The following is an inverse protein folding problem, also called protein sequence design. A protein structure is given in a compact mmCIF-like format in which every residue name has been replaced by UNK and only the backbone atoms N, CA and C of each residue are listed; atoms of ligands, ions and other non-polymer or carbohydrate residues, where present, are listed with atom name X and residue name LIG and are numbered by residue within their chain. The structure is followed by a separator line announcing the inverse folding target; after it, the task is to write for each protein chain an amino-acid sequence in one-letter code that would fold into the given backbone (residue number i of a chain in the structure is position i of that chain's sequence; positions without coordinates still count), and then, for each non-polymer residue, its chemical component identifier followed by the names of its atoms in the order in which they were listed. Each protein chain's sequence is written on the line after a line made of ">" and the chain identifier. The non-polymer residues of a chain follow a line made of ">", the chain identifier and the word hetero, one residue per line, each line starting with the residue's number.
data_IF_254347490681
#
_entry.id   IF_254347490681
#
_cell.length_a   1.000
_cell.length_b   1.000
_cell.length_c   1.000
_cell.angle_alpha   90.00
_cell.angle_beta   90.00
_cell.angle_gamma   90.00
#
_symmetry.space_group_name_H-M   'P 1'
#
loop_
_entity.id
_entity.type
_entity.pdbx_description
1 polymer ?
#
# COMPACT_ATOMS: atom_id res chain seq x y z
N UNK A 1 -10.47 33.50 -12.26
CA UNK A 1 -9.18 32.31 -12.06
C UNK A 1 -9.45 31.83 -13.98
N UNK A 2 -7.99 32.18 -14.62
CA UNK A 2 -8.33 31.93 -15.84
C UNK A 2 -8.11 30.32 -16.20
N UNK A 3 -9.01 29.97 -18.00
CA UNK A 3 -8.34 28.29 -17.69
C UNK A 3 -7.15 27.68 -18.01
N UNK A 4 -6.14 28.95 -18.02
CA UNK A 4 -4.60 28.53 -18.50
C UNK A 4 -4.19 28.49 -17.05
N UNK A 5 -4.59 29.34 -16.11
CA UNK A 5 -4.29 29.04 -14.95
C UNK A 5 -4.52 27.64 -14.40
N UNK A 6 -5.92 27.05 -14.49
CA UNK A 6 -6.47 25.48 -14.42
C UNK A 6 -5.37 24.62 -14.97
N UNK A 7 -4.99 24.82 -16.26
CA UNK A 7 -3.92 23.58 -16.80
C UNK A 7 -2.97 23.65 -16.77
N UNK A 8 -2.25 25.15 -16.19
CA UNK A 8 -0.70 24.67 -15.66
C UNK A 8 -0.82 23.82 -14.09
N UNK A 9 -1.72 23.76 -13.18
CA UNK A 9 -2.06 23.20 -11.78
C UNK A 9 -2.64 22.32 -11.81
N UNK A 10 -3.47 21.74 -13.23
CA UNK A 10 -3.21 20.03 -13.55
C UNK A 10 -1.97 19.35 -13.61
N UNK A 11 -1.67 20.36 -14.89
CA UNK A 11 0.14 19.43 -15.13
C UNK A 11 1.08 19.45 -14.04
N UNK A 12 1.41 20.25 -13.48
CA UNK A 12 2.08 20.10 -11.88
C UNK A 12 1.79 19.18 -10.79
N UNK A 13 0.71 19.08 -10.65
CA UNK A 13 -0.28 17.99 -10.17
C UNK A 13 0.11 16.66 -10.23
N UNK A 14 0.05 16.09 -11.97
CA UNK A 14 0.40 15.08 -13.08
C UNK A 14 1.68 14.46 -12.26
N UNK A 15 2.90 15.97 -12.68
CA UNK A 15 4.24 15.71 -12.82
C UNK A 15 4.62 15.46 -11.15
N UNK A 16 3.99 16.20 -10.00
CA UNK A 16 4.08 15.40 -8.53
C UNK A 16 4.47 14.32 -8.38
N UNK A 17 2.70 13.74 -8.84
CA UNK A 17 2.54 12.62 -9.11
C UNK A 17 3.71 11.32 -9.88
N UNK A 18 3.60 11.62 -10.97
CA UNK A 18 4.75 10.80 -11.25
C UNK A 18 6.49 10.80 -10.51
N UNK A 19 6.56 12.08 -10.17
CA UNK A 19 7.70 12.19 -9.72
C UNK A 19 7.87 11.17 -8.05
N UNK A 20 6.69 11.53 -7.44
CA UNK A 20 6.57 10.51 -5.90
C UNK A 20 6.65 9.00 -6.30
N UNK A 21 5.78 8.54 -7.65
CA UNK A 21 5.75 7.44 -8.10
C UNK A 21 7.31 6.79 -8.77
N UNK A 22 8.16 7.55 -9.40
CA UNK A 22 9.83 7.59 -9.55
C UNK A 22 10.33 7.18 -8.01
N UNK A 23 10.44 7.87 -7.39
CA UNK A 23 11.30 7.57 -6.00
C UNK A 23 10.58 6.40 -5.32
N UNK A 24 9.65 5.82 -5.88
CA UNK A 24 8.85 4.57 -4.75
C UNK A 24 8.05 4.86 -3.60
N UNK A 25 7.59 6.39 -3.30
CA UNK A 25 6.91 7.01 -2.29
C UNK A 25 5.52 7.25 -2.69
N UNK A 26 4.71 6.10 -3.90
CA UNK A 26 3.69 6.62 -4.18
C UNK A 26 3.14 5.36 -3.57
N UNK A 27 2.12 5.72 -2.86
CA UNK A 27 1.14 4.59 -2.07
C UNK A 27 -0.20 4.87 -2.55
N UNK A 28 -1.04 4.36 -2.64
CA UNK A 28 -2.59 4.60 -2.89
C UNK A 28 -2.94 3.80 -1.60
N UNK A 29 -2.66 2.62 -1.95
CA UNK A 29 -3.01 1.43 -0.54
C UNK A 29 -2.22 0.80 -0.18
N UNK A 30 -2.11 0.32 0.51
CA UNK A 30 -1.24 -0.70 1.37
C UNK A 30 -1.27 -1.57 1.96
N UNK A 31 -0.65 -3.26 1.24
CA UNK A 31 -1.02 -4.32 1.39
C UNK A 31 -1.09 -4.80 3.39
N UNK A 32 -2.34 -5.52 3.37
CA UNK A 32 -3.08 -5.91 4.73
C UNK A 32 -1.67 -6.64 5.22
N UNK A 33 -1.15 -5.97 6.94
CA UNK A 33 -0.68 -6.27 7.84
C UNK A 33 0.61 -5.48 7.09
N UNK A 34 1.28 -4.02 6.51
CA UNK A 34 1.64 -3.42 6.38
C UNK A 34 0.80 -1.63 7.14
N UNK A 35 2.43 -1.22 7.27
CA UNK A 35 1.77 0.62 7.49
C UNK A 35 2.71 1.49 6.97
N UNK A 36 1.97 2.44 6.80
CA UNK A 36 2.83 3.99 5.94
C UNK A 36 3.12 4.45 7.05
N UNK A 37 4.54 4.78 7.67
CA UNK A 37 5.38 5.21 8.47
C UNK A 37 4.95 6.60 8.12
N UNK A 38 5.50 7.68 8.77
CA UNK A 38 5.66 9.20 9.07
C UNK A 38 6.35 9.90 7.74
N UNK A 39 7.63 8.84 7.66
CA UNK A 39 8.61 9.39 7.04
C UNK A 39 8.07 8.34 5.64
N UNK A 40 7.32 8.14 4.77
CA UNK A 40 6.91 8.03 3.79
C UNK A 40 7.23 6.48 3.48
N UNK A 41 7.47 5.30 4.40
CA UNK A 41 8.19 4.07 4.63
C UNK A 41 6.94 3.31 4.76
N UNK A 42 6.82 2.10 4.09
CA UNK A 42 6.27 0.51 4.29
C UNK A 42 6.72 -0.27 5.27
N UNK A 43 6.28 -0.43 6.44
CA UNK A 43 6.82 -1.38 7.31
C UNK A 43 5.51 -1.79 7.93
N UNK A 44 6.42 -3.80 8.34
CA UNK A 44 5.08 -4.39 8.64
C UNK A 44 4.65 -3.90 10.26
N UNK A 45 3.31 -4.03 10.13
CA UNK A 45 2.39 -3.60 11.06
C UNK A 45 3.12 -4.52 12.39
N UNK A 46 2.94 -2.57 13.30
CA UNK A 46 3.97 -2.81 14.57
C UNK A 46 3.39 -4.16 15.71
N UNK A 47 1.97 -4.10 15.68
CA UNK A 47 1.16 -5.44 15.78
C UNK A 47 1.49 -6.79 15.88
N UNK A 48 1.90 -7.41 17.02
CA UNK A 48 2.65 -8.76 16.94
C UNK A 48 1.17 -10.01 16.40
N UNK A 49 0.10 -9.45 16.71
CA UNK A 49 -0.95 -10.00 16.37
C UNK A 49 -1.54 -10.32 14.97
N UNK A 50 -1.63 -9.29 14.47
CA UNK A 50 -1.89 -8.71 12.90
C UNK A 50 -0.51 -10.01 12.21
N UNK A 51 1.14 -10.00 12.78
CA UNK A 51 1.78 -10.33 11.93
C UNK A 51 1.81 -12.15 12.25
N UNK A 52 1.49 -12.31 13.55
CA UNK A 52 1.27 -13.73 13.96
C UNK A 52 -0.13 -14.46 12.56
N UNK A 53 -1.35 -13.91 13.08
CA UNK A 53 -2.39 -14.12 12.16
C UNK A 53 -2.17 -14.08 10.44
N UNK A 54 -1.26 -13.58 10.15
CA UNK A 54 -0.82 -13.43 8.73
C UNK A 54 -0.04 -14.30 8.98
N UNK A 55 1.08 -14.86 9.32
CA UNK A 55 2.24 -15.78 9.14
C UNK A 55 1.16 -17.29 9.69
N UNK A 56 0.35 -17.32 9.90
CA UNK A 56 -0.60 -18.77 10.62
C UNK A 56 -1.34 -18.43 9.30
N UNK A 57 -2.27 -18.00 8.85
CA UNK A 57 -3.35 -17.94 7.52
C UNK A 57 -1.66 -18.04 6.02
N UNK A 58 -0.59 -17.72 5.98
CA UNK A 58 0.10 -18.73 4.89
C UNK A 58 0.32 -19.51 5.22
N UNK A 59 1.02 -19.81 6.23
CA UNK A 59 1.51 -21.65 6.83
C UNK A 59 0.04 -22.59 6.59
N UNK A 60 -1.11 -22.18 6.69
CA UNK A 60 -2.22 -22.89 6.60
C UNK A 60 -2.42 -23.21 5.05
N UNK A 61 -2.50 -21.82 3.87
CA UNK A 61 -2.53 -21.74 2.99
C UNK A 61 -1.43 -22.91 2.10
N UNK A 62 -0.31 -22.85 2.75
CA UNK A 62 0.63 -24.04 2.21
C UNK A 62 0.27 -25.45 2.43
N UNK A 63 0.10 -25.33 3.42
CA UNK A 63 -0.66 -26.62 4.16
C UNK A 63 -2.01 -27.46 3.18
N UNK A 64 -3.12 -26.30 3.05
CA UNK A 64 -4.15 -26.79 2.36
C UNK A 64 -4.11 -26.28 0.90
N UNK A 65 -3.40 -25.54 0.49
CA UNK A 65 -3.59 -25.25 -0.91
C UNK A 65 -4.79 -24.78 -1.44
N UNK A 66 -5.49 -24.42 -0.74
CA UNK A 66 -6.81 -23.96 -0.75
C UNK A 66 -7.72 -22.58 0.01
N UNK A 67 -7.66 -21.82 -0.81
CA UNK A 67 -8.45 -20.34 0.35
C UNK A 67 -9.66 -20.68 0.66
N UNK A 68 -10.14 -21.57 0.27
CA UNK A 68 -11.76 -21.70 0.69
C UNK A 68 -11.23 -22.30 2.13
N UNK A 69 -10.59 -23.39 2.26
CA UNK A 69 -10.43 -24.28 3.64
C UNK A 69 -9.63 -23.51 4.30
N UNK A 70 -8.76 -22.29 4.07
CA UNK A 70 -8.02 -21.58 4.97
C UNK A 70 -9.14 -20.30 5.56
N UNK A 71 -10.26 -20.36 4.75
CA UNK A 71 -11.46 -19.47 5.37
C UNK A 71 -12.28 -20.30 6.07
N UNK A 72 -12.48 -21.34 6.24
CA UNK A 72 -13.44 -22.20 6.90
C UNK A 72 -12.89 -23.04 7.95
#
# INVERSE_FOLDING_TARGET
>A
MSEMELSVIRQRSVEAVKQKARRGEHFTTVAVGYVKTNDDRIEKNPDVRVREALDFVFRKFVELQSIRQVLL
#
